data_IF_497815268566
#
_entry.id   IF_497815268566
#
_cell.length_a   1.000
_cell.length_b   1.000
_cell.length_c   1.000
_cell.angle_alpha   90.00
_cell.angle_beta   90.00
_cell.angle_gamma   90.00
#
_symmetry.space_group_name_H-M   'P 1'
#
loop_
_entity.id
_entity.type
_entity.pdbx_description
1 polymer ?
#
# COMPACT_ATOMS: atom_id res chain seq x y z
N UNK A 1 16.23 -18.76 -21.28
CA UNK A 1 14.71 -18.18 -21.94
C UNK A 1 13.89 -17.50 -20.67
N UNK A 2 13.63 -18.64 -19.58
CA UNK A 2 12.66 -18.62 -18.26
C UNK A 2 13.15 -16.89 -17.62
N UNK A 3 13.91 -16.76 -17.28
CA UNK A 3 14.20 -15.61 -16.24
C UNK A 3 13.84 -14.25 -17.43
N UNK A 4 13.67 -14.34 -18.42
CA UNK A 4 13.47 -13.19 -19.39
C UNK A 4 11.95 -12.82 -19.30
N UNK A 5 11.51 -13.76 -19.15
CA UNK A 5 9.56 -13.85 -18.87
C UNK A 5 9.32 -13.53 -17.65
N UNK A 6 10.13 -13.85 -16.77
CA UNK A 6 9.64 -13.72 -15.31
C UNK A 6 10.06 -12.25 -15.05
N UNK A 7 11.32 -11.76 -15.41
CA UNK A 7 11.84 -9.94 -15.54
C UNK A 7 10.24 -9.48 -16.21
N UNK A 8 9.55 -9.66 -17.18
CA UNK A 8 8.91 -8.94 -18.28
C UNK A 8 7.29 -8.73 -17.36
N UNK A 9 7.31 -9.96 -16.69
CA UNK A 9 5.92 -10.14 -15.68
C UNK A 9 5.97 -9.58 -14.66
N UNK A 10 6.85 -9.07 -13.84
CA UNK A 10 7.55 -8.37 -12.80
C UNK A 10 7.46 -6.68 -12.89
N UNK A 11 7.88 -6.64 -14.42
CA UNK A 11 8.55 -5.22 -15.16
C UNK A 11 6.66 -5.10 -14.91
N UNK A 12 5.53 -5.53 -15.44
CA UNK A 12 4.69 -5.17 -15.84
C UNK A 12 3.85 -5.03 -14.66
N UNK A 13 3.81 -5.75 -13.44
CA UNK A 13 3.97 -5.90 -12.20
C UNK A 13 3.94 -4.27 -11.22
N UNK A 14 5.41 -4.02 -11.31
CA UNK A 14 6.20 -3.04 -10.89
C UNK A 14 5.45 -1.09 -11.61
N UNK A 15 5.61 -1.06 -13.07
CA UNK A 15 4.82 -0.45 -13.88
C UNK A 15 3.44 0.53 -13.34
N UNK A 16 2.31 -0.79 -12.89
CA UNK A 16 1.25 -0.78 -12.47
C UNK A 16 1.33 -0.60 -11.04
N UNK A 17 2.50 -0.49 -10.47
CA UNK A 17 2.21 -0.26 -8.54
C UNK A 17 2.35 1.24 -8.69
N UNK A 18 1.38 1.75 -7.27
CA UNK A 18 1.08 2.73 -6.74
C UNK A 18 1.99 3.66 -6.30
N UNK A 19 2.07 4.86 -6.34
CA UNK A 19 3.06 5.63 -6.08
C UNK A 19 2.45 6.41 -4.87
N UNK A 20 3.46 6.47 -4.03
CA UNK A 20 2.89 7.08 -2.89
C UNK A 20 3.44 8.87 -2.70
N UNK A 21 2.44 9.46 -2.58
CA UNK A 21 2.66 11.27 -2.90
C UNK A 21 3.21 11.90 -2.04
N UNK A 22 3.36 10.92 -0.63
CA UNK A 22 3.80 11.69 0.93
C UNK A 22 4.93 11.29 1.08
N UNK A 23 5.31 9.97 0.47
CA UNK A 23 6.63 9.74 0.26
C UNK A 23 7.08 9.28 -1.20
N UNK A 24 8.01 10.26 -1.53
CA UNK A 24 7.90 10.03 -2.84
C UNK A 24 9.18 9.25 -3.30
N UNK A 25 10.24 9.46 -2.03
CA UNK A 25 11.23 8.18 -2.09
C UNK A 25 10.87 6.53 -1.66
N UNK A 26 9.65 6.76 -1.45
CA UNK A 26 9.29 5.09 -0.95
C UNK A 26 9.41 4.68 -2.93
N UNK A 27 10.22 4.23 -3.01
CA UNK A 27 10.93 3.19 -4.26
C UNK A 27 10.14 1.79 -4.34
N UNK A 28 9.31 1.22 -3.78
CA UNK A 28 9.05 0.06 -3.78
C UNK A 28 8.91 -0.68 -5.81
N UNK A 29 8.33 0.19 -6.57
CA UNK A 29 8.20 -0.05 -7.73
C UNK A 29 9.32 -0.25 -8.55
N UNK A 30 10.33 1.20 -7.87
CA UNK A 30 11.58 1.08 -8.47
C UNK A 30 12.34 0.01 -8.63
N UNK A 31 12.46 -0.49 -7.46
CA UNK A 31 12.93 -1.38 -6.62
C UNK A 31 12.46 -3.15 -7.19
N UNK A 32 11.47 -2.53 -7.48
CA UNK A 32 10.65 -4.28 -8.23
C UNK A 32 11.24 -3.79 -10.01
N UNK A 33 11.09 -3.07 -10.91
CA UNK A 33 12.38 -2.72 -11.54
C UNK A 33 13.44 -3.18 -11.34
N UNK A 34 14.13 -3.11 -10.67
CA UNK A 34 15.50 -3.21 -10.95
C UNK A 34 15.92 -4.51 -10.36
N UNK A 35 14.90 -5.48 -9.57
CA UNK A 35 15.10 -6.59 -9.14
C UNK A 35 14.38 -7.69 -10.87
N UNK A 36 13.96 -6.84 -11.41
CA UNK A 36 12.98 -7.89 -12.48
C UNK A 36 14.21 -8.12 -13.63
N UNK A 37 15.52 -6.82 -13.88
CA UNK A 37 16.87 -6.92 -14.17
C UNK A 37 17.93 -7.36 -13.32
N UNK A 38 17.87 -8.44 -12.51
CA UNK A 38 18.67 -9.22 -11.63
C UNK A 38 18.66 -10.57 -12.20
N UNK A 39 19.79 -11.42 -12.41
CA UNK A 39 19.98 -12.63 -12.48
C UNK A 39 20.04 -13.38 -11.97
N UNK A 40 19.69 -13.56 -10.36
CA UNK A 40 18.89 -14.39 -10.10
C UNK A 40 17.60 -13.71 -9.44
N UNK A 41 16.54 -13.66 -10.31
CA UNK A 41 15.35 -13.27 -9.88
C UNK A 41 14.45 -15.04 -9.88
N UNK A 42 13.90 -14.88 -8.64
CA UNK A 42 12.87 -15.82 -8.48
C UNK A 42 11.96 -16.16 -8.72
N UNK A 43 11.14 -16.97 -9.24
CA UNK A 43 9.71 -17.50 -9.50
C UNK A 43 8.85 -16.97 -8.06
N UNK A 44 9.31 -16.89 -7.25
CA UNK A 44 8.61 -16.54 -5.71
C UNK A 44 8.95 -14.96 -5.47
N UNK A 45 9.29 -14.10 -5.74
CA UNK A 45 9.44 -13.41 -5.87
C UNK A 45 8.18 -12.54 -7.03
N UNK A 46 8.38 -13.12 -7.93
CA UNK A 46 7.30 -12.49 -8.57
C UNK A 46 5.93 -13.04 -8.47
N UNK A 47 5.26 -14.07 -7.93
CA UNK A 47 4.76 -14.64 -7.51
C UNK A 47 4.05 -13.91 -5.74
N UNK A 48 4.87 -13.47 -4.65
CA UNK A 48 5.15 -12.81 -3.44
C UNK A 48 4.67 -11.39 -4.00
N UNK A 49 4.64 -10.72 -4.97
CA UNK A 49 4.62 -9.49 -5.78
C UNK A 49 3.22 -9.08 -6.41
N UNK A 50 2.78 -10.34 -6.52
CA UNK A 50 1.86 -10.62 -7.43
C UNK A 50 0.59 -10.78 -6.26
N UNK A 51 1.00 -11.70 -5.14
CA UNK A 51 -0.30 -12.05 -4.01
C UNK A 51 -0.43 -11.01 -3.00
N UNK A 52 0.83 -9.57 -2.93
CA UNK A 52 0.60 -8.25 -2.27
C UNK A 52 -0.27 -7.45 -3.27
N UNK A 53 -0.17 -7.46 -4.39
CA UNK A 53 -1.22 -6.23 -5.44
C UNK A 53 -2.11 -7.01 -5.20
N UNK A 54 -2.73 -8.06 -5.40
CA UNK A 54 -3.92 -8.50 -5.41
C UNK A 54 -4.42 -8.94 -3.81
N UNK A 55 -3.90 -8.31 -2.78
CA UNK A 55 -4.47 -8.62 -1.51
C UNK A 55 -4.72 -9.79 -1.28
N UNK A 56 -4.49 -10.68 -1.68
CA UNK A 56 -4.56 -12.14 -1.69
C UNK A 56 -4.93 -13.04 -0.32
N UNK A 57 -4.15 -12.03 0.41
CA UNK A 57 -4.08 -12.71 2.10
C UNK A 57 -5.05 -12.17 2.74
N UNK A 58 -5.57 -10.91 2.72
CA UNK A 58 -6.71 -10.51 3.21
C UNK A 58 -7.79 -10.62 2.38
N UNK A 59 -7.93 -11.62 1.66
CA UNK A 59 -9.46 -12.32 0.85
C UNK A 59 -9.28 -13.35 1.32
N UNK A 60 -8.53 -14.17 1.75
CA UNK A 60 -8.00 -15.74 2.24
C UNK A 60 -8.39 -15.88 4.01
N UNK A 61 -7.73 -14.52 4.51
CA UNK A 61 -8.15 -14.12 5.61
C UNK A 61 -8.97 -13.40 5.99
N UNK A 62 -10.34 -13.46 5.87
CA UNK A 62 -11.26 -12.57 6.28
C UNK A 62 -11.22 -12.14 7.37
N UNK A 63 -10.66 -10.80 8.14
CA UNK A 63 -10.34 -10.37 9.30
C UNK A 63 -11.76 -9.77 9.76
N UNK A 64 -12.08 -10.36 11.48
CA UNK A 64 -13.45 -9.66 11.40
C UNK A 64 -13.62 -7.72 11.86
N UNK A 65 -14.80 -6.96 11.41
CA UNK A 65 -14.54 -6.04 10.99
C UNK A 65 -14.58 -5.50 12.95
N UNK A 66 -14.58 -6.33 13.81
CA UNK A 66 -14.61 -5.89 15.38
C UNK A 66 -12.65 -5.32 15.58
N UNK A 67 -12.03 -6.33 14.60
CA UNK A 67 -10.20 -6.18 14.09
C UNK A 67 -10.11 -4.93 13.61
N UNK A 68 -10.72 -4.53 13.16
CA UNK A 68 -10.64 -3.15 12.27
C UNK A 68 -11.05 -2.26 13.26
N UNK A 69 -12.39 -1.85 13.91
CA UNK A 69 -13.21 -1.18 14.58
C UNK A 69 -12.87 -1.33 16.04
N UNK A 70 -11.34 -0.53 16.94
CA UNK A 70 -11.43 -0.99 18.44
C UNK A 70 -12.38 -0.36 18.98
N UNK A 71 -12.91 -1.09 20.00
CA UNK A 71 -13.89 -0.45 20.90
C UNK A 71 -13.85 0.57 21.44
N UNK A 72 -12.49 1.09 21.48
CA UNK A 72 -12.48 2.53 22.50
C UNK A 72 -12.64 3.74 21.35
N UNK A 73 -12.39 3.45 20.00
CA UNK A 73 -12.51 4.10 18.90
C UNK A 73 -13.12 3.75 17.60
N UNK A 74 -14.34 3.23 17.15
CA UNK A 74 -14.98 2.79 16.22
C UNK A 74 -14.59 2.95 14.93
N UNK A 75 -14.46 4.92 14.91
CA UNK A 75 -14.09 5.38 13.73
C UNK A 75 -12.51 5.61 13.35
N UNK A 76 -11.76 4.84 14.26
CA UNK A 76 -9.99 4.95 14.30
C UNK A 76 -9.54 5.18 12.80
N UNK A 77 -9.57 3.90 12.21
CA UNK A 77 -8.82 4.02 10.80
C UNK A 77 -9.66 4.97 9.86
N UNK A 78 -10.85 5.04 9.71
CA UNK A 78 -11.64 5.48 8.58
C UNK A 78 -11.27 7.22 9.21
N UNK A 79 -11.12 7.66 10.26
CA UNK A 79 -10.86 9.20 10.62
C UNK A 79 -9.10 9.31 9.64
N UNK A 80 -8.51 7.81 10.10
CA UNK A 80 -6.67 7.83 9.83
C UNK A 80 -6.46 8.60 8.01
N UNK A 81 -7.96 7.57 7.51
CA UNK A 81 -7.75 7.65 6.06
C UNK A 81 -8.80 8.70 5.66
N UNK A 82 -9.38 9.37 6.21
CA UNK A 82 -9.87 11.00 5.76
C UNK A 82 -9.13 12.17 5.98
N UNK A 83 -8.27 11.86 7.11
CA UNK A 83 -6.93 12.89 7.44
C UNK A 83 -5.76 12.99 6.73
N UNK A 84 -5.52 11.40 5.77
CA UNK A 84 -4.20 11.04 5.15
C UNK A 84 -5.08 11.99 3.86
N UNK A 85 -6.25 11.73 3.34
CA UNK A 85 -7.01 12.25 2.16
C UNK A 85 -6.78 13.85 1.89
N UNK A 86 -7.52 14.73 3.24
CA UNK A 86 -7.59 15.72 3.71
C UNK A 86 -5.86 16.09 3.80
N UNK A 87 -5.03 15.84 4.43
CA UNK A 87 -3.81 16.31 4.09
C UNK A 87 -3.17 16.52 2.66
N UNK A 88 -3.56 15.26 1.79
CA UNK A 88 -3.10 15.33 0.34
C UNK A 88 -3.98 16.76 -0.24
N UNK A 89 -5.04 17.22 -0.07
CA UNK A 89 -5.33 18.18 -0.45
C UNK A 89 -4.67 19.74 0.07
N UNK A 90 -3.97 19.17 0.93
CA UNK A 90 -3.68 21.14 1.66
C UNK A 90 -5.09 21.36 2.71
N UNK A 91 -5.89 20.47 3.38
CA UNK A 91 -6.37 20.79 3.99
C UNK A 91 -6.22 20.57 5.66
N UNK A 92 -5.84 21.17 6.30
CA UNK A 92 -5.36 21.44 7.60
C UNK A 92 -6.80 21.07 8.21
N UNK A 93 -6.14 20.57 9.78
CA UNK A 93 -7.48 20.44 10.97
C UNK A 93 -7.66 22.25 11.67
N UNK A 94 -9.07 22.49 11.46
CA UNK A 94 -9.19 23.49 12.22
C UNK A 94 -8.86 23.80 13.73
N UNK A 95 -8.01 24.67 14.14
CA UNK A 95 -7.32 24.79 15.68
C UNK A 95 -8.47 24.87 16.74
N UNK A 96 -9.84 25.06 16.15
CA UNK A 96 -10.95 24.86 17.09
C UNK A 96 -11.07 23.76 17.43
N UNK A 97 -11.31 22.56 16.80
CA UNK A 97 -11.61 21.18 16.38
C UNK A 97 -10.39 20.56 17.28
N UNK A 98 -9.36 20.87 17.09
CA UNK A 98 -8.06 19.99 17.82
C UNK A 98 -8.70 20.49 19.41
N UNK A 99 -8.25 22.34 19.61
CA UNK A 99 -8.67 22.33 21.18
C UNK A 99 -10.10 21.81 21.62
N UNK A 100 -11.02 21.64 21.11
CA UNK A 100 -12.48 20.83 21.96
C UNK A 100 -12.50 18.46 21.57
N UNK A 101 -11.50 18.69 21.21
CA UNK A 101 -11.16 16.97 20.55
C UNK A 101 -12.22 16.69 20.03
N UNK A 102 -12.69 17.38 18.78
CA UNK A 102 -13.58 17.26 18.18
C UNK A 102 -13.31 16.53 17.08
N UNK A 103 -13.71 14.76 16.64
CA UNK A 103 -12.38 13.87 15.83
C UNK A 103 -13.58 14.17 14.20
#
# INVERSE_FOLDING_TARGET
MANKILGQKLLGLAEKWTVDPFRPHLQLGTFLKSLAAHPRLTPDAVQATRTLKENIMKKKYKLSDKMLKPASSPQHYERLVMAFEKSAQGIGRPWWKIFFGIY
#
